data_IF_809115260151
#
_entry.id   IF_809115260151
#
_cell.length_a   1.000
_cell.length_b   1.000
_cell.length_c   1.000
_cell.angle_alpha   90.00
_cell.angle_beta   90.00
_cell.angle_gamma   90.00
#
_symmetry.space_group_name_H-M   'P 1'
#
loop_
_entity.id
_entity.type
_entity.pdbx_description
1 polymer ?
#
# COMPACT_ATOMS: atom_id res chain seq x y z
N UNK A 1 -20.37 -4.84 21.29
CA UNK A 1 -19.70 -5.56 20.63
C UNK A 1 -18.34 -5.20 20.28
N UNK A 2 -17.57 -4.79 20.77
CA UNK A 2 -16.17 -5.17 21.43
C UNK A 2 -15.81 -6.68 21.82
N UNK A 3 -16.35 -6.78 23.06
CA UNK A 3 -16.57 -8.29 23.79
C UNK A 3 -17.12 -9.62 22.93
N UNK A 4 -17.99 -9.25 21.78
CA UNK A 4 -18.24 -9.96 21.39
C UNK A 4 -16.72 -10.58 19.89
N UNK A 5 -16.74 -9.77 19.67
CA UNK A 5 -15.00 -9.95 18.64
C UNK A 5 -14.11 -10.36 19.21
N UNK A 6 -13.49 -9.84 20.32
CA UNK A 6 -12.56 -10.87 21.51
C UNK A 6 -13.09 -12.51 21.14
N UNK A 7 -14.35 -12.86 21.81
CA UNK A 7 -14.85 -14.03 21.88
C UNK A 7 -15.35 -14.89 20.61
N UNK A 8 -15.46 -14.21 19.52
CA UNK A 8 -15.56 -14.56 18.38
C UNK A 8 -13.91 -15.33 17.89
N UNK A 9 -12.81 -14.08 17.54
CA UNK A 9 -11.73 -14.70 17.52
C UNK A 9 -10.57 -15.25 18.40
N UNK A 10 -11.56 -15.82 19.49
CA UNK A 10 -10.84 -16.78 20.64
C UNK A 10 -11.59 -18.19 20.04
N UNK A 11 -12.53 -18.07 19.85
CA UNK A 11 -13.76 -19.44 18.87
C UNK A 11 -13.11 -20.09 17.68
N UNK A 12 -12.53 -19.04 16.74
CA UNK A 12 -12.58 -18.63 15.71
C UNK A 12 -10.75 -18.83 15.30
N UNK A 13 -9.70 -19.15 15.80
CA UNK A 13 -8.25 -18.62 15.67
C UNK A 13 -8.05 -18.41 14.26
N UNK A 14 -8.39 -19.35 13.25
CA UNK A 14 -7.92 -19.32 11.96
C UNK A 14 -8.39 -17.92 11.29
N UNK A 15 -9.21 -16.88 12.03
CA UNK A 15 -9.37 -15.20 11.68
C UNK A 15 -7.83 -14.54 12.19
N UNK A 16 -6.89 -15.36 12.89
CA UNK A 16 -6.26 -14.68 13.61
C UNK A 16 -4.90 -14.18 12.01
N UNK A 17 -4.56 -15.49 11.02
CA UNK A 17 -3.48 -15.04 10.12
C UNK A 17 -3.82 -14.00 9.66
N UNK A 18 -5.56 -13.97 8.22
CA UNK A 18 -5.92 -13.35 7.46
C UNK A 18 -7.16 -13.05 7.26
N UNK A 19 -7.84 -11.92 7.08
CA UNK A 19 -9.46 -11.74 7.54
C UNK A 19 -9.66 -10.52 6.04
N UNK A 20 -10.53 -10.57 5.21
CA UNK A 20 -11.14 -9.40 4.80
C UNK A 20 -12.51 -9.81 4.74
N UNK A 21 -13.18 -8.84 5.52
CA UNK A 21 -14.46 -8.52 5.89
C UNK A 21 -14.98 -6.92 5.69
N UNK A 22 -16.11 -7.39 4.50
CA UNK A 22 -16.68 -6.10 3.92
C UNK A 22 -18.05 -5.95 3.61
N UNK A 23 -18.80 -5.08 4.76
CA UNK A 23 -20.05 -4.56 4.37
C UNK A 23 -20.63 -3.52 3.25
N UNK A 24 -21.62 -4.06 2.78
CA UNK A 24 -22.11 -2.88 1.54
C UNK A 24 -23.50 -2.91 2.16
N UNK A 25 -23.72 -1.09 2.36
CA UNK A 25 -25.28 -0.88 3.14
C UNK A 25 -25.65 0.42 1.94
N UNK A 26 -26.65 -0.29 1.44
CA UNK A 26 -27.32 0.74 0.41
C UNK A 26 -28.10 1.78 0.43
N UNK A 27 -28.25 2.93 0.13
CA UNK A 27 -28.86 3.97 0.41
C UNK A 27 -30.44 3.46 0.42
N UNK A 28 -31.15 2.85 -0.66
CA UNK A 28 -32.53 2.29 -0.42
C UNK A 28 -32.73 0.87 -0.40
N UNK A 29 -33.45 0.40 0.36
CA UNK A 29 -33.73 -1.32 1.06
C UNK A 29 -33.58 -1.78 -0.67
N UNK A 30 -33.10 -2.25 -1.42
CA UNK A 30 -32.95 -2.76 -2.64
C UNK A 30 -32.83 -4.48 -2.33
N UNK A 31 -33.54 -5.32 -3.39
CA UNK A 31 -33.06 -6.06 -3.37
C UNK A 31 -31.53 -6.62 -4.19
N UNK A 32 -30.77 -7.68 -3.39
CA UNK A 32 -29.36 -7.29 -3.98
C UNK A 32 -29.20 -8.35 -4.79
N UNK A 33 -28.72 -8.79 -5.78
CA UNK A 33 -28.52 -10.37 -6.58
C UNK A 33 -26.82 -10.16 -6.46
N UNK A 34 -25.79 -11.94 -6.25
CA UNK A 34 -25.11 -11.78 -5.73
C UNK A 34 -24.35 -11.33 -6.87
N UNK A 35 -24.78 -11.70 -8.52
CA UNK A 35 -24.09 -10.67 -9.43
C UNK A 35 -23.98 -9.48 -10.12
N UNK A 36 -24.76 -8.87 -9.39
CA UNK A 36 -24.85 -7.09 -8.84
C UNK A 36 -23.44 -7.31 -8.21
N UNK A 37 -23.63 -7.57 -6.99
CA UNK A 37 -22.09 -7.85 -6.18
C UNK A 37 -20.81 -8.01 -7.26
N UNK A 38 -20.53 -8.92 -8.29
CA UNK A 38 -19.54 -9.50 -8.96
C UNK A 38 -19.26 -8.49 -10.05
N UNK A 39 -20.57 -7.26 -10.48
CA UNK A 39 -20.11 -6.51 -11.61
C UNK A 39 -19.66 -5.44 -11.04
N UNK A 40 -19.48 -5.28 -9.82
CA UNK A 40 -19.04 -4.25 -8.72
C UNK A 40 -17.86 -4.33 -8.31
N UNK A 41 -17.69 -5.37 -7.87
CA UNK A 41 -16.14 -5.82 -7.32
C UNK A 41 -15.44 -6.03 -8.94
N UNK A 42 -15.60 -7.15 -10.07
CA UNK A 42 -14.80 -7.38 -11.24
C UNK A 42 -14.53 -5.63 -11.58
N UNK A 43 -15.61 -4.45 -11.50
CA UNK A 43 -15.43 -3.62 -12.89
C UNK A 43 -15.72 -3.61 -14.29
N UNK A 44 -16.25 -5.12 -14.39
CA UNK A 44 -16.76 -5.11 -15.55
C UNK A 44 -15.51 -6.21 -16.43
N UNK A 45 -15.20 -7.13 -15.72
CA UNK A 45 -14.22 -7.94 -16.00
C UNK A 45 -14.98 -9.33 -15.52
N UNK A 46 -14.46 -10.25 -16.32
CA UNK A 46 -15.43 -11.48 -16.00
C UNK A 46 -15.06 -12.09 -14.64
N UNK A 47 -16.50 -12.67 -14.48
CA UNK A 47 -16.37 -13.46 -12.90
C UNK A 47 -17.49 -14.19 -12.71
N UNK A 48 -17.58 -15.62 -12.31
CA UNK A 48 -18.10 -16.48 -12.37
C UNK A 48 -19.12 -16.28 -10.87
N UNK A 49 -20.34 -16.65 -10.73
CA UNK A 49 -20.79 -16.96 -9.58
C UNK A 49 -21.04 -18.02 -9.25
N UNK A 50 -20.62 -18.58 -8.18
CA UNK A 50 -21.24 -20.17 -7.83
C UNK A 50 -22.11 -20.39 -6.39
N UNK A 51 -22.52 -21.24 -6.60
CA UNK A 51 -23.19 -21.70 -5.74
C UNK A 51 -22.86 -21.71 -4.17
N UNK A 52 -23.34 -22.06 -3.24
CA UNK A 52 -23.37 -21.85 -1.55
C UNK A 52 -22.44 -23.00 -1.10
N UNK A 53 -21.13 -22.95 -0.62
CA UNK A 53 -20.06 -23.34 -0.53
C UNK A 53 -19.86 -22.59 1.29
N UNK A 54 -19.24 -23.82 1.82
CA UNK A 54 -18.61 -23.16 3.36
C UNK A 54 -17.42 -22.84 2.77
N UNK A 55 -16.96 -21.80 3.87
CA UNK A 55 -15.31 -21.21 3.51
C UNK A 55 -14.03 -21.97 3.23
N UNK A 56 -14.31 -23.18 4.63
CA UNK A 56 -13.34 -24.13 4.01
C UNK A 56 -12.94 -24.64 2.49
N UNK A 57 -13.90 -24.52 1.79
CA UNK A 57 -14.48 -25.07 0.33
C UNK A 57 -14.01 -24.80 -0.80
N UNK A 58 -13.63 -23.32 -0.62
CA UNK A 58 -13.19 -22.25 -1.46
C UNK A 58 -12.04 -22.66 -2.33
N UNK A 59 -11.75 -22.18 -3.41
CA UNK A 59 -10.50 -22.69 -4.31
C UNK A 59 -9.42 -21.38 -4.50
N UNK A 60 -9.28 -21.46 -3.10
CA UNK A 60 -7.88 -20.77 -2.63
C UNK A 60 -6.53 -20.62 -3.11
N UNK A 61 -6.14 -21.80 -3.84
CA UNK A 61 -5.00 -22.03 -4.09
C UNK A 61 -5.01 -22.19 -5.91
N UNK A 62 -6.14 -22.43 -6.05
CA UNK A 62 -6.28 -22.52 -7.90
C UNK A 62 -6.20 -21.39 -8.78
N UNK A 63 -5.75 -19.99 -8.59
CA UNK A 63 -5.53 -18.75 -8.70
C UNK A 63 -6.74 -17.98 -8.83
N UNK A 64 -7.93 -18.78 -8.36
CA UNK A 64 -9.64 -18.04 -7.88
C UNK A 64 -9.10 -17.28 -6.71
N UNK A 65 -9.58 -16.08 -6.55
CA UNK A 65 -9.74 -15.39 -5.54
C UNK A 65 -11.40 -15.08 -4.83
N UNK A 66 -11.59 -16.08 -4.65
CA UNK A 66 -12.64 -16.18 -3.92
C UNK A 66 -13.57 -15.12 -3.15
N UNK A 67 -14.56 -14.68 -3.08
CA UNK A 67 -15.33 -13.95 -2.11
C UNK A 67 -16.92 -14.42 -1.65
N UNK A 68 -17.20 -14.32 -0.62
CA UNK A 68 -18.03 -15.65 -0.31
C UNK A 68 -19.08 -13.64 0.13
N UNK A 69 -20.79 -13.92 -0.13
CA UNK A 69 -21.09 -12.99 -0.47
C UNK A 69 -22.59 -13.40 -0.05
N UNK A 70 -23.11 -12.76 1.15
CA UNK A 70 -24.57 -12.98 1.70
C UNK A 70 -25.39 -12.10 1.86
N UNK A 71 -26.15 -11.82 1.93
CA UNK A 71 -27.89 -10.15 2.92
C UNK A 71 -27.20 -10.83 3.75
N UNK A 72 -27.22 -9.59 4.56
CA UNK A 72 -27.34 -9.03 5.70
C UNK A 72 -28.29 -8.23 6.12
N UNK A 73 -29.56 -8.13 5.70
CA UNK A 73 -30.71 -7.28 5.29
C UNK A 73 -30.57 -6.14 6.72
N UNK A 74 -30.39 -4.85 6.11
CA UNK A 74 -30.63 -4.63 4.75
C UNK A 74 -29.22 -4.36 3.92
N UNK A 75 -28.15 -5.02 4.52
CA UNK A 75 -27.29 -4.88 4.02
C UNK A 75 -26.72 -6.00 3.20
N UNK A 76 -25.06 -6.15 2.35
CA UNK A 76 -24.73 -7.25 2.03
C UNK A 76 -23.14 -7.83 2.37
N UNK A 77 -23.28 -9.26 3.26
CA UNK A 77 -21.86 -9.41 3.71
C UNK A 77 -21.19 -9.27 2.35
N UNK A 78 -19.28 -9.32 2.43
CA UNK A 78 -18.27 -9.85 2.04
C UNK A 78 -17.33 -10.55 2.73
N UNK A 79 -17.19 -11.76 2.48
CA UNK A 79 -15.64 -12.27 3.07
C UNK A 79 -14.90 -12.89 2.18
N UNK A 80 -13.59 -12.61 2.69
CA UNK A 80 -12.57 -13.04 2.11
C UNK A 80 -11.83 -13.57 2.50
N UNK A 81 -11.24 -15.14 3.06
CA UNK A 81 -10.38 -15.71 3.80
C UNK A 81 -8.98 -15.37 3.09
N UNK A 82 -8.63 -14.88 4.06
CA UNK A 82 -6.67 -14.77 2.83
C UNK A 82 -6.85 -13.57 1.65
N UNK A 83 -8.01 -13.47 1.52
CA UNK A 83 -8.24 -12.04 0.12
C UNK A 83 -8.24 -10.45 0.90
N UNK A 84 -8.02 -9.68 -0.31
CA UNK A 84 -7.46 -8.14 -0.38
C UNK A 84 -8.62 -7.32 -1.23
N UNK A 85 -9.42 -8.02 -1.80
CA UNK A 85 -10.12 -7.52 -2.95
C UNK A 85 -10.59 -6.35 -2.23
N UNK A 86 -11.70 -6.76 -0.98
CA UNK A 86 -12.84 -5.82 -0.30
C UNK A 86 -11.65 -4.51 -0.04
N UNK A 87 -10.33 -4.55 0.24
CA UNK A 87 -9.02 -3.12 0.35
C UNK A 87 -8.75 -2.38 -1.03
N UNK A 88 -9.35 -2.76 -1.75
CA UNK A 88 -8.94 -2.28 -3.35
C UNK A 88 -9.66 -0.94 -3.30
N UNK A 89 -9.02 0.29 -3.50
CA UNK A 89 -9.96 1.76 -3.58
C UNK A 89 -10.58 1.73 -4.62
N UNK A 90 -10.23 0.59 -5.56
CA UNK A 90 -11.65 0.74 -6.98
C UNK A 90 -12.77 -0.22 -6.34
N UNK A 91 -12.55 -1.39 -5.42
CA UNK A 91 -13.59 -1.93 -5.60
C UNK A 91 -14.39 -1.26 -4.74
N UNK A 92 -13.57 -0.98 -3.95
CA UNK A 92 -14.64 0.16 -2.47
C UNK A 92 -15.09 1.08 -3.07
N UNK A 93 -15.10 2.00 -4.02
CA UNK A 93 -15.57 3.27 -4.70
C UNK A 93 -16.94 2.14 -5.93
N UNK A 94 -16.93 1.58 -6.35
CA UNK A 94 -17.90 0.83 -7.59
C UNK A 94 -18.74 -0.09 -5.98
N UNK A 95 -18.60 -0.31 -5.36
CA UNK A 95 -19.42 -0.65 -4.16
C UNK A 95 -20.21 0.07 -3.81
N UNK A 96 -19.62 1.52 -3.16
CA UNK A 96 -20.30 2.55 -2.26
C UNK A 96 -21.29 3.32 -3.29
N UNK A 97 -21.29 3.49 -4.74
CA UNK A 97 -21.44 4.43 -5.43
C UNK A 97 -22.95 4.73 -5.39
N UNK A 98 -23.99 3.55 -4.68
CA UNK A 98 -25.33 3.47 -3.90
C UNK A 98 -25.67 3.46 -3.03
N UNK A 99 -24.71 3.68 -2.04
CA UNK A 99 -24.73 3.07 -0.75
C UNK A 99 -23.29 3.67 0.18
N UNK A 100 -22.98 2.85 1.29
CA UNK A 100 -22.02 2.91 2.03
C UNK A 100 -21.10 1.68 2.30
N UNK A 101 -19.68 1.82 2.48
CA UNK A 101 -18.98 0.29 2.33
C UNK A 101 -18.04 0.57 3.65
N UNK A 102 -17.86 -0.35 4.60
CA UNK A 102 -17.58 -0.17 5.78
C UNK A 102 -16.81 -1.99 5.52
N UNK A 103 -15.12 -1.65 6.23
CA UNK A 103 -14.70 -3.18 6.07
C UNK A 103 -13.46 -3.22 6.80
N UNK A 104 -12.93 -3.82 7.11
CA UNK A 104 -11.49 -4.43 7.80
C UNK A 104 -10.87 -5.63 6.93
N UNK A 105 -9.63 -5.36 7.17
CA UNK A 105 -8.39 -6.68 6.92
C UNK A 105 -7.41 -6.61 7.28
N UNK A 106 -7.14 -7.54 7.17
CA UNK A 106 -5.67 -7.76 7.77
C UNK A 106 -4.85 -8.97 7.36
N UNK A 107 -3.25 -9.18 7.25
CA UNK A 107 -2.79 -10.30 6.44
C UNK A 107 -1.46 -10.77 7.64
N UNK A 108 -0.52 -11.75 7.32
CA UNK A 108 0.31 -12.25 8.74
C UNK A 108 1.34 -11.44 7.94
N UNK A 109 1.64 -10.47 7.27
CA UNK A 109 2.57 -9.75 6.70
C UNK A 109 2.38 -8.32 7.36
N UNK A 110 1.70 -8.62 7.93
CA UNK A 110 1.62 -7.36 9.24
C UNK A 110 0.40 -6.06 8.48
N UNK A 111 0.02 -6.15 7.33
CA UNK A 111 -0.50 -5.20 6.56
C UNK A 111 -2.40 -5.67 6.92
N UNK A 112 -3.16 -4.11 7.38
CA UNK A 112 -3.75 -3.95 8.13
C UNK A 112 -4.82 -2.91 7.84
N UNK A 113 -6.07 -2.93 7.52
CA UNK A 113 -6.91 -1.45 7.15
C UNK A 113 -8.26 -1.72 8.03
N UNK A 114 -8.70 -0.41 8.21
CA UNK A 114 -10.13 -0.16 8.39
C UNK A 114 -10.50 0.77 6.98
N UNK A 115 -11.34 0.44 6.64
CA UNK A 115 -11.66 1.17 5.38
C UNK A 115 -13.17 1.44 5.18
N UNK A 116 -14.02 2.87 5.13
CA UNK A 116 -15.12 3.82 4.99
C UNK A 116 -15.00 4.40 3.51
N UNK A 117 -16.09 3.82 2.13
CA UNK A 117 -15.94 4.77 1.48
C UNK A 117 -17.83 4.79 1.04
N UNK A 118 -18.35 5.84 0.69
CA UNK A 118 -19.60 6.64 0.01
C UNK A 118 -19.97 7.73 -1.06
N UNK A 119 -20.93 6.78 -1.44
CA UNK A 119 -21.15 7.81 -2.73
C UNK A 119 -19.99 7.81 -3.71
N UNK A 120 -19.08 6.37 -3.82
CA UNK A 120 -18.27 6.35 -4.82
C UNK A 120 -16.90 7.02 -4.14
N UNK A 121 -16.59 7.42 -3.16
CA UNK A 121 -15.61 7.59 -2.62
C UNK A 121 -14.98 7.07 -1.52
N UNK A 122 -13.60 6.63 -1.50
CA UNK A 122 -13.06 6.29 -0.36
C UNK A 122 -13.03 7.34 0.65
N UNK A 123 -13.91 7.82 1.86
CA UNK A 123 -13.72 8.37 2.64
C UNK A 123 -12.31 8.43 4.06
N UNK A 124 -12.66 6.96 4.38
CA UNK A 124 -11.18 6.94 5.03
C UNK A 124 -10.87 5.68 4.91
N UNK A 125 -9.48 5.39 4.79
CA UNK A 125 -8.43 4.79 4.87
C UNK A 125 -7.13 4.31 6.10
N UNK A 126 -7.43 4.10 6.49
CA UNK A 126 -6.78 3.97 7.99
C UNK A 126 -5.73 2.43 8.25
N UNK A 127 -4.45 3.01 8.57
CA UNK A 127 -4.14 1.53 9.43
C UNK A 127 -4.66 1.51 10.74
N UNK A 128 -5.36 -0.05 11.08
CA UNK A 128 -5.83 -0.35 12.29
C UNK A 128 -4.96 -0.55 13.53
N UNK A 129 -3.72 -0.89 13.11
CA UNK A 129 -3.04 -1.11 14.13
C UNK A 129 -2.40 0.47 15.04
N UNK A 130 -2.17 1.42 14.31
CA UNK A 130 -2.07 2.80 14.45
C UNK A 130 -3.08 3.57 13.79
N UNK A 131 -4.25 3.51 14.67
CA UNK A 131 -5.69 4.22 14.54
C UNK A 131 -5.59 5.24 15.12
N UNK A 132 -4.61 5.95 15.32
CA UNK A 132 -4.39 7.79 15.45
C UNK A 132 -3.72 8.14 14.32
N UNK A 133 -3.18 7.23 13.56
CA UNK A 133 -2.83 8.11 12.08
C UNK A 133 -3.65 7.48 10.60
N UNK A 134 -4.54 8.45 10.56
CA UNK A 134 -5.44 8.94 9.62
C UNK A 134 -4.99 9.02 8.34
N UNK A 135 -5.65 8.42 7.16
CA UNK A 135 -5.70 8.94 6.16
C UNK A 135 -7.15 8.59 4.97
N UNK A 136 -7.28 10.01 3.80
CA UNK A 136 -8.62 9.56 3.20
C UNK A 136 -8.85 11.09 2.93
N UNK A 137 -9.74 10.74 2.04
CA UNK A 137 -10.94 12.13 1.84
C UNK A 137 -11.73 13.18 2.33
N UNK A 138 -11.96 12.28 3.47
CA UNK A 138 -12.91 13.16 4.40
C UNK A 138 -13.04 12.34 5.81
N UNK A 139 -11.87 11.71 6.95
CA UNK A 139 -11.54 10.62 8.08
C UNK A 139 -12.76 11.81 9.12
N UNK A 140 -12.95 12.85 9.05
CA UNK A 140 -14.27 12.97 10.17
C UNK A 140 -15.56 12.37 10.06
N UNK A 141 -16.05 12.34 9.18
CA UNK A 141 -17.12 10.85 8.97
C UNK A 141 -17.39 10.19 9.84
N UNK A 142 -16.18 9.71 10.02
CA UNK A 142 -15.84 8.62 11.09
C UNK A 142 -15.50 8.78 12.61
N UNK A 143 -15.16 9.97 13.63
CA UNK A 143 -14.70 10.61 14.48
C UNK A 143 -15.37 9.95 15.25
N UNK A 144 -16.58 10.23 15.54
CA UNK A 144 -17.64 9.33 16.67
C UNK A 144 -16.90 7.91 16.88
N UNK A 145 -16.91 6.85 15.77
CA UNK A 145 -16.54 5.70 15.79
C UNK A 145 -14.89 5.77 16.06
N UNK A 146 -14.42 6.37 15.97
CA UNK A 146 -12.48 5.82 16.00
C UNK A 146 -12.30 6.56 17.18
N UNK A 147 -13.43 7.60 17.85
CA UNK A 147 -12.77 7.80 19.35
C UNK A 147 -13.25 7.03 20.27
N UNK A 148 -14.61 5.61 19.85
CA UNK A 148 -14.57 4.97 20.16
C UNK A 148 -13.97 3.98 20.52
N UNK A 149 -13.22 3.35 19.47
CA UNK A 149 -12.22 2.33 19.37
C UNK A 149 -11.11 2.99 19.97
N UNK A 150 -10.77 4.08 20.29
CA UNK A 150 -9.48 4.95 20.95
C UNK A 150 -9.59 4.61 22.29
N UNK A 151 -11.22 4.52 22.43
CA UNK A 151 -11.79 4.57 24.20
C UNK A 151 -11.37 3.37 24.52
N UNK A 152 -11.72 1.95 23.62
CA UNK A 152 -11.89 0.60 23.76
C UNK A 152 -10.45 0.15 23.37
N UNK A 153 -9.67 0.70 23.08
CA UNK A 153 -8.30 -0.05 23.30
C UNK A 153 -7.07 1.16 24.31
N UNK A 154 -7.76 1.75 25.23
CA UNK A 154 -7.06 2.71 25.59
C UNK A 154 -6.45 1.91 27.50
N UNK A 155 -6.03 1.04 27.68
CA UNK A 155 -5.84 -0.71 28.25
C UNK A 155 -5.32 -2.14 27.57
N UNK A 156 -5.55 -2.17 26.39
CA UNK A 156 -5.12 -3.35 25.58
C UNK A 156 -4.69 -3.34 24.26
N UNK A 157 -3.26 -2.64 23.65
CA UNK A 157 -3.60 -2.43 21.75
C UNK A 157 -3.45 -3.14 21.75
N UNK A 158 -3.11 -4.68 21.94
CA UNK A 158 -3.42 -5.83 21.35
C UNK A 158 -4.32 -6.38 20.55
N UNK A 159 -5.40 -5.70 21.36
CA UNK A 159 -7.04 -6.34 20.64
C UNK A 159 -7.49 -4.80 19.58
N UNK A 160 -6.96 -4.57 18.57
CA UNK A 160 -7.20 -3.50 17.74
C UNK A 160 -8.01 -4.03 16.59
N UNK A 161 -7.71 -5.59 15.92
CA UNK A 161 -8.60 -6.41 15.34
C UNK A 161 -10.00 -6.59 15.74
N UNK A 162 -10.10 -6.88 17.19
CA UNK A 162 -11.47 -7.06 17.67
C UNK A 162 -12.29 -5.20 17.77
N UNK A 163 -10.92 -4.29 18.16
CA UNK A 163 -11.97 -3.04 17.77
C UNK A 163 -12.87 -2.52 16.22
N UNK A 164 -11.45 -3.14 15.76
CA UNK A 164 -11.56 -2.58 14.34
C UNK A 164 -13.55 -3.66 13.71
N UNK A 165 -12.88 -4.37 14.21
CA UNK A 165 -14.58 -5.45 13.72
C UNK A 165 -15.44 -4.36 14.54
N UNK A 166 -15.33 -3.99 15.56
CA UNK A 166 -16.43 -3.32 16.05
C UNK A 166 -17.10 -1.88 15.68
N UNK A 167 -16.15 -1.49 15.06
CA UNK A 167 -15.99 0.09 13.91
C UNK A 167 -17.18 -0.73 13.14
N UNK A 168 -16.79 -1.67 12.45
CA UNK A 168 -17.69 -2.05 11.31
C UNK A 168 -18.89 -2.27 11.60
N UNK A 169 -19.23 -3.30 12.64
CA UNK A 169 -20.35 -3.37 13.20
C UNK A 169 -21.42 -1.97 13.72
N UNK A 170 -20.70 -0.74 14.12
CA UNK A 170 -21.34 0.30 15.00
C UNK A 170 -21.60 1.10 13.52
N UNK A 171 -20.77 1.34 12.36
CA UNK A 171 -21.17 1.42 11.15
C UNK A 171 -21.86 1.41 10.46
N UNK A 172 -22.81 0.12 10.27
CA UNK A 172 -23.07 -0.63 9.13
C UNK A 172 -24.59 -1.33 9.71
N UNK A 173 -24.36 -1.88 11.51
CA UNK A 173 -25.03 -2.23 12.07
C UNK A 173 -24.96 -3.92 11.62
N UNK A 174 -24.31 -4.49 11.12
CA UNK A 174 -24.24 -5.70 10.37
C UNK A 174 -23.09 -6.41 11.74
N UNK A 175 -23.46 -7.45 12.19
CA UNK A 175 -22.67 -8.36 13.19
C UNK A 175 -21.90 -9.47 12.32
N UNK A 176 -21.01 -9.71 12.53
CA UNK A 176 -20.64 -10.94 11.89
C UNK A 176 -19.88 -12.33 13.45
N UNK A 177 -20.80 -13.26 12.48
CA UNK A 177 -21.04 -14.45 14.22
C UNK A 177 -20.34 -15.65 13.72
N UNK A 178 -19.86 -16.38 14.53
CA UNK A 178 -19.79 -17.68 14.43
C UNK A 178 -20.71 -18.66 13.20
N UNK A 179 -21.79 -18.38 13.48
CA UNK A 179 -23.15 -18.98 12.51
C UNK A 179 -22.99 -18.46 11.28
N UNK A 180 -22.74 -17.55 11.02
CA UNK A 180 -22.67 -16.71 9.53
C UNK A 180 -20.85 -17.24 9.36
N UNK A 181 -19.74 -17.37 10.12
CA UNK A 181 -19.08 -18.12 9.38
C UNK A 181 -19.09 -19.58 9.23
N UNK A 182 -19.67 -20.21 9.60
CA UNK A 182 -19.84 -22.00 9.82
C UNK A 182 -20.70 -22.30 8.25
N UNK A 183 -21.74 -21.09 8.13
CA UNK A 183 -22.29 -21.72 7.39
C UNK A 183 -22.01 -21.49 5.55
N UNK A 184 -22.75 -21.89 4.77
CA UNK A 184 -22.74 -21.72 3.50
C UNK A 184 -22.91 -20.87 2.60
N UNK A 185 -22.28 -20.07 1.82
CA UNK A 185 -22.45 -19.15 1.18
C UNK A 185 -22.11 -18.83 -0.44
N UNK A 186 -23.09 -18.41 -1.40
CA UNK A 186 -22.86 -18.46 -2.40
C UNK A 186 -21.65 -17.26 -2.41
N UNK A 187 -20.47 -17.68 -3.54
CA UNK A 187 -19.31 -16.81 -3.87
C UNK A 187 -19.15 -16.80 -4.93
N UNK A 188 -18.21 -15.70 -5.03
CA UNK A 188 -17.45 -14.92 -6.48
C UNK A 188 -15.86 -15.26 -6.81
N UNK A 189 -16.18 -15.54 -8.20
CA UNK A 189 -14.26 -15.58 -8.42
C UNK A 189 -13.96 -14.67 -9.21
N UNK A 190 -13.19 -14.20 -9.85
CA UNK A 190 -12.59 -13.04 -10.31
C UNK A 190 -11.83 -13.43 -10.93
N UNK A 191 -11.14 -13.05 -12.25
CA UNK A 191 -10.29 -13.05 -13.37
C UNK A 191 -9.52 -11.52 -13.06
N UNK A 192 -8.29 -12.41 -13.00
CA UNK A 192 -7.01 -11.22 -12.17
C UNK A 192 -6.12 -10.70 -13.68
N UNK A 193 -5.93 -9.45 -13.56
CA UNK A 193 -6.16 -8.10 -12.39
C UNK A 193 -7.94 -7.67 -12.31
N UNK A 194 -8.27 -7.41 -11.76
CA UNK A 194 -9.67 -6.70 -11.90
C UNK A 194 -9.58 -5.28 -13.10
N UNK A 195 -10.49 -4.46 -12.77
CA UNK A 195 -10.64 -3.26 -13.89
C UNK A 195 -10.30 -2.23 -12.37
N UNK A 196 -9.45 -1.28 -13.41
CA UNK A 196 -9.22 -0.19 -12.62
C UNK A 196 -9.56 0.95 -12.92
N UNK A 197 -10.66 1.86 -11.94
CA UNK A 197 -11.09 2.97 -12.78
C UNK A 197 -10.10 4.09 -12.80
N UNK A 198 -10.82 4.93 -13.37
CA UNK A 198 -9.06 6.22 -14.05
C UNK A 198 -9.57 7.59 -12.98
N UNK A 199 -8.55 7.89 -12.55
CA UNK A 199 -8.43 9.01 -11.27
C UNK A 199 -9.44 9.87 -12.13
N UNK A 200 -10.15 10.18 -10.76
CA UNK A 200 -11.40 11.59 -10.72
C UNK A 200 -10.04 12.64 -10.91
N UNK A 201 -11.06 13.80 -11.66
CA UNK A 201 -10.47 15.11 -12.22
C UNK A 201 -9.44 15.69 -11.10
N UNK A 202 -10.09 15.61 -9.29
CA UNK A 202 -10.14 16.02 -8.05
C UNK A 202 -8.81 14.99 -7.53
N UNK A 203 -8.46 13.81 -7.94
CA UNK A 203 -7.52 13.07 -7.99
C UNK A 203 -6.52 13.25 -8.64
N UNK A 204 -6.65 13.55 -10.08
CA UNK A 204 -5.51 14.13 -11.03
C UNK A 204 -5.56 15.28 -11.20
N UNK A 205 -5.76 16.09 -9.97
CA UNK A 205 -5.28 17.37 -9.46
C UNK A 205 -4.07 17.53 -8.43
N UNK A 206 -4.50 16.37 -7.34
CA UNK A 206 -4.04 16.34 -6.03
C UNK A 206 -2.37 15.33 -6.85
N UNK A 207 -2.99 14.36 -7.64
CA UNK A 207 -1.72 13.64 -8.01
C UNK A 207 -0.79 14.93 -8.83
N UNK A 208 -0.88 15.25 -9.70
CA UNK A 208 -0.80 16.17 -10.44
C UNK A 208 0.68 17.57 -9.71
N UNK A 209 -0.26 17.82 -8.66
CA UNK A 209 0.69 18.75 -7.36
C UNK A 209 1.08 17.70 -6.58
N UNK A 210 1.26 16.45 -6.41
CA UNK A 210 1.98 15.73 -5.69
C UNK A 210 3.75 15.79 -6.52
N UNK A 211 4.36 16.10 -5.39
CA UNK A 211 5.80 16.76 -5.74
C UNK A 211 6.76 15.28 -6.24
N UNK A 212 6.56 14.06 -6.10
CA UNK A 212 6.72 12.71 -6.26
C UNK A 212 6.44 12.84 -8.03
N UNK A 213 4.89 13.05 -8.21
CA UNK A 213 4.89 12.71 -9.41
C UNK A 213 5.34 14.01 -10.63
N UNK A 214 5.39 15.10 -9.97
CA UNK A 214 6.56 16.54 -10.17
C UNK A 214 7.33 16.41 -10.60
N UNK A 215 8.16 15.14 -9.92
CA UNK A 215 9.64 14.94 -10.15
C UNK A 215 9.68 13.95 -11.73
N UNK A 216 8.68 12.75 -11.84
CA UNK A 216 8.58 12.31 -12.35
C UNK A 216 8.19 12.27 -13.96
N UNK A 217 6.92 13.16 -13.59
CA UNK A 217 6.76 13.85 -15.10
C UNK A 217 8.08 14.92 -15.40
N UNK A 218 9.23 15.13 -14.80
CA UNK A 218 10.46 16.23 -14.90
C UNK A 218 11.39 15.16 -15.69
N UNK A 219 11.29 14.26 -15.05
CA UNK A 219 12.47 13.28 -15.59
C UNK A 219 12.01 12.51 -17.01
N UNK A 220 11.07 12.22 -17.51
CA UNK A 220 10.39 11.68 -18.26
C UNK A 220 10.37 12.72 -19.73
N UNK A 221 10.38 14.62 -18.98
CA UNK A 221 10.03 15.40 -20.06
C UNK A 221 11.56 16.05 -20.22
N UNK A 222 12.47 15.42 -19.33
CA UNK A 222 13.97 16.08 -19.63
C UNK A 222 15.10 15.39 -20.85
N UNK A 223 15.63 15.74 -21.44
CA UNK A 223 16.52 14.96 -21.97
C UNK A 223 17.77 14.36 -21.43
N UNK A 224 18.04 13.55 -21.81
CA UNK A 224 19.03 12.23 -21.77
C UNK A 224 20.20 13.03 -20.69
N UNK A 225 20.66 14.06 -20.96
CA UNK A 225 21.76 14.87 -20.73
C UNK A 225 21.68 15.17 -19.21
N UNK A 226 20.26 16.07 -19.21
CA UNK A 226 20.10 16.65 -18.04
C UNK A 226 19.14 15.31 -16.76
N UNK A 227 18.64 14.26 -17.39
CA UNK A 227 18.65 13.05 -16.53
C UNK A 227 19.91 12.07 -15.67
N UNK A 228 21.17 12.52 -16.74
CA UNK A 228 22.48 12.12 -16.28
C UNK A 228 22.87 12.94 -15.32
N UNK A 229 22.45 14.44 -15.67
CA UNK A 229 23.21 15.37 -14.44
C UNK A 229 22.24 15.29 -13.66
N UNK A 230 21.33 15.18 -13.03
CA UNK A 230 20.62 14.93 -12.02
C UNK A 230 20.71 13.69 -11.10
N UNK A 231 21.17 12.87 -11.54
CA UNK A 231 21.39 11.47 -11.35
C UNK A 231 23.08 11.71 -10.86
N UNK A 232 23.66 12.37 -11.34
CA UNK A 232 25.25 12.98 -10.85
C UNK A 232 24.83 13.57 -9.83
N UNK A 233 24.39 14.60 -9.67
CA UNK A 233 23.93 15.57 -8.53
C UNK A 233 23.41 14.37 -7.20
N UNK A 234 22.19 13.65 -7.66
CA UNK A 234 21.93 12.94 -6.30
C UNK A 234 22.81 12.15 -5.97
N UNK A 235 23.80 11.10 -6.68
CA UNK A 235 24.98 10.44 -6.30
C UNK A 235 25.82 10.61 -5.71
N UNK A 236 26.46 12.05 -6.18
CA UNK A 236 27.20 13.01 -5.63
C UNK A 236 27.12 13.38 -4.04
N UNK A 237 25.83 13.38 -3.59
CA UNK A 237 24.94 14.20 -2.28
C UNK A 237 25.10 12.52 -1.60
N UNK A 238 24.75 11.62 -1.66
CA UNK A 238 24.21 10.68 -1.33
C UNK A 238 25.74 10.04 -0.86
N UNK A 239 26.57 9.52 -1.96
CA UNK A 239 28.05 9.28 -2.00
C UNK A 239 28.73 10.29 -0.33
N UNK A 240 28.32 11.49 -0.52
CA UNK A 240 29.29 12.22 0.48
C UNK A 240 28.54 12.70 1.67
N UNK A 241 26.93 12.28 1.77
CA UNK A 241 26.36 12.71 3.10
C UNK A 241 26.16 11.42 4.12
N UNK A 242 26.25 10.16 2.92
CA UNK A 242 26.43 8.63 3.83
C UNK A 242 27.86 8.20 3.80
N UNK A 243 28.77 8.99 3.67
CA UNK A 243 30.12 8.29 3.00
C UNK A 243 30.02 7.20 2.53
N UNK A 244 29.65 7.34 1.07
CA UNK A 244 29.66 5.58 0.46
C UNK A 244 30.88 6.12 -0.70
N UNK A 245 31.37 6.93 -0.70
CA UNK A 245 32.84 7.28 -1.48
C UNK A 245 34.36 6.59 -1.38
N UNK A 246 33.97 6.04 0.20
CA UNK A 246 34.94 4.71 0.57
C UNK A 246 34.90 3.82 0.00
N UNK A 247 33.92 3.20 -0.62
CA UNK A 247 33.28 2.11 -2.03
C UNK A 247 34.53 2.19 -3.43
N UNK A 248 35.13 1.96 -3.39
CA UNK A 248 36.20 1.92 -4.88
C UNK A 248 34.95 1.94 -6.28
N UNK A 249 34.00 0.77 -6.10
CA UNK A 249 32.95 0.65 -6.61
C UNK A 249 31.66 1.82 -7.11
N UNK A 250 32.16 2.65 -5.89
CA UNK A 250 30.34 3.87 -5.72
C UNK A 250 31.51 5.01 -7.07
N UNK A 251 33.08 5.66 -6.84
CA UNK A 251 34.09 6.16 -7.42
C UNK A 251 33.72 6.30 -8.37
N UNK A 252 33.91 4.79 -9.14
CA UNK A 252 33.80 4.26 -10.70
C UNK A 252 32.18 5.14 -11.41
N UNK A 253 31.40 4.62 -10.58
CA UNK A 253 29.36 5.24 -11.02
C UNK A 253 29.99 6.66 -10.59
N UNK A 254 30.04 7.22 -10.27
CA UNK A 254 30.24 8.35 -10.51
C UNK A 254 30.84 8.96 -11.31
N UNK A 255 32.09 9.06 -11.79
CA UNK A 255 32.73 9.16 -12.91
C UNK A 255 31.68 8.47 -14.52
N UNK A 256 31.34 7.15 -13.79
CA UNK A 256 30.55 7.20 -15.46
C UNK A 256 29.09 8.43 -15.67
N UNK A 257 28.85 8.38 -14.16
CA UNK A 257 27.46 9.08 -14.50
C UNK A 257 27.64 11.03 -15.08
N UNK A 258 28.63 11.20 -14.49
CA UNK A 258 29.03 12.28 -14.38
C UNK A 258 29.81 12.65 -16.18
N UNK A 259 30.22 11.57 -16.54
CA UNK A 259 30.25 11.54 -18.03
C UNK A 259 29.33 11.20 -19.18
N UNK A 260 28.04 10.98 -18.46
CA UNK A 260 27.21 10.83 -19.17
C UNK A 260 26.97 8.97 -20.05
N UNK A 261 27.57 8.13 -18.74
CA UNK A 261 27.61 6.95 -18.97
C UNK A 261 26.95 5.85 -17.96
N UNK A 262 26.08 5.15 -18.48
CA UNK A 262 25.73 3.91 -17.81
C UNK A 262 26.47 2.87 -17.22
N UNK A 263 26.50 2.57 -16.38
CA UNK A 263 27.16 1.27 -15.78
C UNK A 263 26.76 -0.16 -16.22
N UNK A 264 27.75 -1.35 -16.54
CA UNK A 264 27.54 -2.33 -17.31
C UNK A 264 26.71 -3.17 -16.43
N UNK A 265 25.97 -4.30 -16.58
CA UNK A 265 25.35 -5.22 -15.89
C UNK A 265 26.62 -5.54 -14.74
N UNK A 266 27.25 -5.62 -14.66
CA UNK A 266 28.99 -6.74 -14.09
C UNK A 266 29.25 -5.30 -13.12
N UNK A 267 29.03 -4.21 -13.44
CA UNK A 267 29.21 -3.30 -12.52
C UNK A 267 27.71 -3.05 -11.54
N UNK A 268 26.76 -3.36 -12.40
CA UNK A 268 25.57 -2.97 -10.88
C UNK A 268 25.50 -4.11 -10.32
N UNK A 269 26.30 -5.50 -10.44
CA UNK A 269 26.57 -6.38 -9.58
C UNK A 269 27.27 -6.35 -8.41
N UNK A 270 28.29 -5.72 -9.01
CA UNK A 270 29.82 -5.42 -7.78
C UNK A 270 28.94 -4.52 -7.03
N UNK A 271 28.27 -3.13 -7.69
CA UNK A 271 27.13 -2.32 -6.37
C UNK A 271 26.89 -3.28 -5.36
N UNK A 272 25.61 -4.13 -5.99
CA UNK A 272 24.74 -5.00 -5.35
C UNK A 272 25.92 -5.89 -3.97
N UNK A 273 26.95 -6.56 -4.47
CA UNK A 273 27.33 -7.76 -3.41
C UNK A 273 28.51 -6.63 -2.58
N UNK A 274 29.41 -5.13 -3.11
CA UNK A 274 30.08 -4.61 -2.40
C UNK A 274 29.88 -3.67 -1.70
N UNK A 275 28.22 -2.96 -1.94
CA UNK A 275 28.30 -1.88 -1.54
C UNK A 275 26.70 -2.02 -1.07
N UNK A 276 25.28 -2.56 -1.49
CA UNK A 276 24.40 -2.73 -0.89
C UNK A 276 24.44 -3.77 0.04
N UNK A 277 24.95 -4.90 -0.18
CA UNK A 277 24.62 -6.31 1.01
C UNK A 277 25.07 -6.09 2.11
N UNK A 278 26.72 -5.48 2.43
CA UNK A 278 27.67 -4.77 3.45
C UNK A 278 26.87 -4.14 4.19
N UNK A 279 25.52 -3.04 3.50
CA UNK A 279 25.10 -1.95 4.40
C UNK A 279 23.81 -2.71 5.18
N UNK A 280 23.25 -3.53 4.00
CA UNK A 280 22.21 -4.51 4.39
C UNK A 280 22.38 -5.25 5.83
N UNK A 281 23.20 -5.86 5.65
CA UNK A 281 24.09 -6.87 6.59
C UNK A 281 23.78 -5.77 7.75
N UNK A 282 24.60 -4.79 7.88
CA UNK A 282 24.61 -3.41 8.80
C UNK A 282 23.35 -3.57 9.35
N UNK A 283 22.50 -2.91 8.61
CA UNK A 283 21.22 -2.25 8.91
C UNK A 283 20.32 -3.30 9.44
N UNK A 284 21.21 -4.91 9.65
CA UNK A 284 19.66 -5.91 9.91
C UNK A 284 20.59 -6.73 10.61
N UNK A 285 21.59 -6.51 11.07
CA UNK A 285 22.72 -7.26 12.34
C UNK A 285 23.02 -6.89 13.14
N UNK A 286 21.65 -5.79 13.70
CA UNK A 286 21.50 -5.20 15.02
C UNK A 286 20.50 -5.99 15.50
N UNK A 287 20.93 -7.89 16.01
CA UNK A 287 20.14 -8.24 17.11
C UNK A 287 20.16 -8.25 18.71
N UNK A 288 19.89 -6.74 19.01
CA UNK A 288 19.69 -6.31 20.20
C UNK A 288 18.21 -6.45 20.30
N UNK A 289 17.66 -7.24 21.17
CA UNK A 289 16.56 -7.90 21.54
C UNK A 289 16.57 -6.31 23.01
N UNK A 290 16.84 -5.50 22.99
CA UNK A 290 17.27 -4.26 24.07
C UNK A 290 17.29 -2.98 23.70
N UNK A 291 16.87 -2.52 22.51
CA UNK A 291 17.34 -1.60 22.06
C UNK A 291 15.63 -0.86 22.70
N UNK A 292 15.12 -0.88 23.96
CA UNK A 292 13.36 0.07 24.14
C UNK A 292 13.90 1.36 23.87
N UNK A 293 14.12 1.80 22.83
CA UNK A 293 14.02 3.70 22.41
C UNK A 293 13.37 3.66 20.54
N UNK A 294 12.35 4.30 21.08
CA UNK A 294 11.64 4.07 19.83
C UNK A 294 11.87 5.25 18.49
N UNK A 295 13.12 4.78 18.01
CA UNK A 295 13.10 5.26 16.42
C UNK A 295 12.23 4.38 15.69
N UNK A 296 11.61 5.45 14.80
CA UNK A 296 10.84 4.80 14.06
C UNK A 296 11.92 4.20 13.16
N UNK A 297 11.92 2.67 12.36
CA UNK A 297 12.56 2.30 11.94
C UNK A 297 13.72 3.09 10.39
N UNK A 298 12.64 4.02 10.01
CA UNK A 298 13.05 4.72 8.43
C UNK A 298 14.00 6.09 9.46
N UNK A 299 14.30 6.26 10.96
CA UNK A 299 15.26 7.03 11.36
C UNK A 299 16.58 6.55 11.76
N UNK A 300 16.91 5.53 11.57
CA UNK A 300 17.89 4.31 11.90
C UNK A 300 18.79 4.74 10.38
N UNK A 301 20.36 5.35 11.76
CA UNK A 301 20.93 5.57 10.58
C UNK A 301 21.54 4.67 9.41
N UNK A 302 21.66 3.02 9.96
CA UNK A 302 22.52 2.08 8.82
C UNK A 302 21.22 2.14 8.02
N UNK A 303 20.12 1.82 8.24
CA UNK A 303 18.89 1.74 7.15
C UNK A 303 19.28 2.76 6.06
N UNK A 304 18.81 4.13 7.07
CA UNK A 304 19.34 5.43 5.87
C UNK A 304 20.68 5.50 4.77
N UNK A 305 21.65 4.74 5.44
CA UNK A 305 22.66 4.45 4.97
C UNK A 305 22.43 3.47 3.51
N UNK A 306 21.87 2.32 4.01
CA UNK A 306 21.62 1.03 3.18
C UNK A 306 20.76 1.54 2.20
N UNK A 307 19.77 2.57 2.32
CA UNK A 307 18.47 3.28 1.17
C UNK A 307 19.31 3.92 0.37
N UNK A 308 20.47 4.76 0.81
CA UNK A 308 21.72 5.66 0.00
C UNK A 308 22.65 4.32 -1.09
N UNK A 309 22.69 2.93 -0.77
CA UNK A 309 23.77 2.53 -1.45
C UNK A 309 22.52 1.85 -2.64
N UNK A 310 21.53 1.47 -2.40
CA UNK A 310 20.32 1.29 -3.09
C UNK A 310 20.25 2.04 -4.08
N UNK A 311 20.17 3.42 -3.90
CA UNK A 311 19.79 4.71 -4.43
C UNK A 311 20.83 4.75 -5.33
N UNK A 312 22.44 4.63 -4.85
CA UNK A 312 23.51 4.66 -5.87
C UNK A 312 23.48 3.33 -6.98
N UNK A 313 23.56 2.29 -6.74
CA UNK A 313 22.79 1.23 -7.56
C UNK A 313 21.76 1.41 -8.55
N UNK A 314 21.05 1.74 -8.29
CA UNK A 314 20.18 1.97 -9.67
C UNK A 314 20.31 3.22 -10.13
N UNK A 315 20.94 4.35 -9.57
CA UNK A 315 21.31 5.33 -10.23
C UNK A 315 22.58 4.98 -11.49
N UNK A 316 23.13 4.25 -11.01
CA UNK A 316 24.32 3.31 -12.17
C UNK A 316 24.12 2.96 -13.63
N UNK A 317 22.50 2.67 -13.57
CA UNK A 317 21.80 1.95 -14.41
C UNK A 317 21.64 3.10 -15.60
N UNK A 318 21.52 4.35 -14.47
CA UNK A 318 21.13 5.38 -15.61
C UNK A 318 20.08 5.58 -15.95
N UNK A 319 19.50 6.69 -17.13
CA UNK A 319 18.28 7.12 -17.83
C UNK A 319 17.79 6.09 -18.70
N UNK A 320 16.50 5.14 -18.43
CA UNK A 320 16.34 4.36 -19.04
C UNK A 320 15.34 4.80 -20.45
N UNK A 321 15.81 3.91 -21.54
CA UNK A 321 15.06 4.24 -22.92
C UNK A 321 13.87 3.18 -23.14
N UNK A 322 13.26 2.50 -22.10
CA UNK A 322 12.46 1.68 -22.37
C UNK A 322 11.16 2.15 -20.86
N UNK A 323 9.96 2.52 -21.74
CA UNK A 323 8.94 2.63 -20.61
C UNK A 323 8.62 1.60 -19.82
N UNK A 324 8.46 2.52 -18.41
CA UNK A 324 8.05 1.75 -17.61
C UNK A 324 6.34 0.95 -17.68
N UNK A 325 5.99 -0.18 -18.06
CA UNK A 325 5.39 -1.14 -18.01
C UNK A 325 4.26 -0.27 -16.66
N UNK A 326 2.40 -0.34 -17.10
CA UNK A 326 1.62 -0.16 -16.17
C UNK A 326 1.96 -1.43 -15.17
N UNK A 327 2.47 -2.12 -15.55
CA UNK A 327 2.79 -3.24 -14.42
C UNK A 327 3.95 -3.30 -13.52
N UNK A 328 4.59 -2.05 -13.94
CA UNK A 328 5.59 -1.41 -13.04
C UNK A 328 4.99 -0.36 -12.11
N UNK A 329 4.28 0.48 -12.10
CA UNK A 329 3.53 1.81 -12.01
C UNK A 329 3.51 1.68 -10.48
N UNK A 330 3.15 0.70 -10.11
CA UNK A 330 3.05 0.33 -7.80
C UNK A 330 4.05 -0.42 -7.09
N UNK A 331 5.01 -0.46 -8.12
CA UNK A 331 6.05 -1.09 -7.10
C UNK A 331 7.93 -0.47 -7.97
N UNK A 332 7.84 1.08 -8.39
CA UNK A 332 9.15 1.65 -9.07
C UNK A 332 9.64 1.78 -7.93
N UNK A 333 10.63 1.28 -7.21
CA UNK A 333 11.63 1.73 -6.54
C UNK A 333 12.97 2.34 -7.80
N UNK A 334 12.73 3.67 -7.63
CA UNK A 334 14.15 3.93 -8.90
C UNK A 334 14.95 5.10 -7.38
N UNK A 335 15.98 5.47 -8.11
CA UNK A 335 16.54 5.92 -7.33
C UNK A 335 16.72 7.26 -6.49
N UNK A 336 15.23 7.85 -7.08
CA UNK A 336 15.04 9.00 -6.32
C UNK A 336 13.95 9.06 -4.90
N UNK A 337 13.21 7.47 -5.22
CA UNK A 337 12.54 7.06 -3.60
C UNK A 337 13.51 6.80 -2.45
N UNK A 338 14.08 6.03 -3.00
CA UNK A 338 15.54 5.78 -2.36
C UNK A 338 16.32 6.28 -1.64
N UNK A 339 16.63 7.59 -2.65
CA UNK A 339 16.88 8.52 -2.00
C UNK A 339 16.30 9.75 -1.11
N UNK A 340 15.07 9.76 -1.26
CA UNK A 340 13.69 10.12 -0.19
C UNK A 340 14.00 9.38 1.12
N UNK A 341 13.97 8.00 1.27
CA UNK A 341 14.08 7.38 2.22
C UNK A 341 15.54 7.32 3.30
N UNK A 342 16.07 7.24 2.55
CA UNK A 342 17.86 8.01 3.31
C UNK A 342 18.24 9.43 3.34
N UNK A 343 17.42 10.41 2.92
CA UNK A 343 17.27 11.71 3.44
C UNK A 343 16.55 12.38 4.07
N UNK A 344 15.31 11.87 4.61
CA UNK A 344 14.25 11.58 5.32
C UNK A 344 13.93 13.68 4.80
N UNK A 345 14.31 13.74 6.31
CA UNK A 345 13.48 15.82 5.69
C UNK A 345 14.20 16.62 4.94
N UNK A 346 15.27 16.12 4.56
CA UNK A 346 16.37 17.18 3.82
C UNK A 346 15.63 16.23 2.26
N UNK A 347 14.76 15.45 1.95
CA UNK A 347 14.68 15.27 0.75
C UNK A 347 14.08 16.23 0.47
N UNK A 348 12.53 17.16 0.41
CA UNK A 348 12.07 17.99 -0.55
C UNK A 348 13.17 18.70 -1.10
N UNK A 349 13.76 19.79 -0.36
CA UNK A 349 15.07 20.43 -0.37
C UNK A 349 15.85 19.70 -2.21
N UNK A 350 16.20 18.54 -1.79
CA UNK A 350 17.22 17.63 -2.88
C UNK A 350 16.26 18.22 -3.99
N UNK A 351 15.23 17.52 -4.09
CA UNK A 351 14.11 16.96 -4.78
C UNK A 351 13.90 18.00 -5.50
N UNK A 352 13.43 19.32 -5.07
CA UNK A 352 13.52 20.88 -6.37
C UNK A 352 14.78 21.13 -6.77
N UNK A 353 16.21 21.18 -6.20
CA UNK A 353 16.92 20.71 -6.75
C UNK A 353 17.10 20.10 -7.75
N UNK A 354 16.73 18.97 -8.10
CA UNK A 354 16.64 18.18 -8.94
C UNK A 354 15.95 18.27 -10.35
N UNK A 355 14.46 18.80 -9.77
CA UNK A 355 13.74 19.43 -10.83
C UNK A 355 13.82 20.24 -11.51
N UNK A 356 14.98 21.35 -10.34
CA UNK A 356 15.56 22.33 -11.30
C UNK A 356 16.71 22.25 -12.23
N UNK A 357 17.20 21.19 -12.05
CA UNK A 357 18.53 20.36 -13.09
C UNK A 357 17.73 20.06 -14.49
N UNK A 358 16.18 19.24 -14.03
CA UNK A 358 15.92 18.53 -15.03
C UNK A 358 15.02 19.78 -16.18
N UNK A 359 14.47 20.51 -15.29
CA UNK A 359 13.81 22.01 -16.17
C UNK A 359 14.47 22.93 -16.46
N UNK A 360 15.51 23.37 -16.50
CA UNK A 360 16.66 24.34 -16.68
C UNK A 360 16.70 24.28 -18.45
N UNK A 361 16.43 25.74 -18.64
CA UNK A 361 16.73 25.56 -20.55
C UNK A 361 18.13 25.93 -20.51
N UNK A 362 18.43 24.66 -21.99
CA UNK A 362 20.22 24.57 -22.53
C UNK A 362 20.27 26.59 -22.78
N UNK A 363 21.33 26.27 -22.30
CA UNK A 363 21.80 28.18 -23.27
C UNK A 363 22.60 28.31 -23.86
#
# INVERSE_FOLDING_TARGET
>A
MFAHYRELRRKEPWLEPAVCWTVVVPHEPRPFSVADIGARVSGGTPHEVHEAAPLEALPFFEGGNPMSVAPASPAVMLFEHNGILGTQRDVLRRLSRDGRVCGVYWNVEGDNRLNYAAGGRVLASLDAMFWDEWSGDDIAVLEPELRAMTELLAGDEDDWRAAAMAVVELVTGVRLTAEWLSGAHPYLTFQWPLATEPPTPEELAEYRNDPEVRLRDAVVAAPESRQFAALTHLAELLATRFRLGEFPVVRDVLTGLASGRRAGAQRVGELAERLVAPLAQEAFDDDDEDSADDLSFEQDPAWQRMQAGIALQIAARGPKDTALTAADIPMVFDAYHHAGLALGDDWPAVRETIREILSGTDA
#
